data_IF_357296160159
#
_entry.id   IF_357296160159
#
_cell.length_a   1.000
_cell.length_b   1.000
_cell.length_c   1.000
_cell.angle_alpha   90.00
_cell.angle_beta   90.00
_cell.angle_gamma   90.00
#
_symmetry.space_group_name_H-M   'P 1'
#
loop_
_entity.id
_entity.type
_entity.pdbx_description
1 polymer ?
#
# COMPACT_ATOMS: atom_id res chain seq x y z
N UNK A 1 -12.20 41.45 7.60
CA UNK A 1 -12.83 39.96 7.93
C UNK A 1 -12.33 39.38 6.17
N UNK A 2 -12.18 38.21 6.88
CA UNK A 2 -11.69 37.32 5.58
C UNK A 2 -13.01 36.03 5.84
N UNK A 3 -13.52 36.35 4.26
CA UNK A 3 -14.68 34.85 4.19
C UNK A 3 -13.58 34.23 3.83
N UNK A 4 -13.52 33.10 4.79
CA UNK A 4 -13.67 32.02 4.50
C UNK A 4 -14.23 31.24 3.65
N UNK A 5 -13.62 30.81 2.43
CA UNK A 5 -14.49 29.74 1.83
C UNK A 5 -14.62 28.14 2.33
N UNK A 6 -15.61 28.23 2.99
CA UNK A 6 -15.91 26.95 3.38
C UNK A 6 -16.23 26.22 1.91
N UNK A 7 -15.46 25.64 1.86
CA UNK A 7 -15.60 24.12 0.32
C UNK A 7 -16.32 23.19 1.27
N UNK A 8 -17.68 23.18 0.90
CA UNK A 8 -18.63 22.24 1.35
C UNK A 8 -18.03 20.92 0.24
N UNK A 9 -17.02 19.85 1.12
CA UNK A 9 -16.72 18.65 0.61
C UNK A 9 -17.96 17.73 0.37
N UNK A 10 -18.60 17.45 -0.96
CA UNK A 10 -19.39 16.86 -1.07
C UNK A 10 -18.91 15.40 -0.81
N UNK A 11 -20.60 14.46 0.00
CA UNK A 11 -20.13 12.81 0.61
C UNK A 11 -19.75 12.70 -0.45
N UNK A 12 -20.38 13.03 -2.03
CA UNK A 12 -19.89 12.24 -3.50
C UNK A 12 -18.32 11.79 -3.53
N UNK A 13 -17.33 13.16 -3.04
CA UNK A 13 -16.13 13.36 -3.06
C UNK A 13 -15.10 12.37 -2.65
N UNK A 14 -16.23 11.56 -1.18
CA UNK A 14 -15.19 9.77 -0.99
C UNK A 14 -15.04 9.22 -1.80
N UNK A 15 -15.87 9.39 -2.79
CA UNK A 15 -16.35 7.82 -3.66
C UNK A 15 -14.96 7.77 -4.39
N UNK A 16 -14.61 6.84 -4.93
CA UNK A 16 -14.01 6.10 -6.05
C UNK A 16 -14.55 5.35 -6.90
N UNK A 17 -14.44 5.04 -8.08
CA UNK A 17 -15.28 3.70 -8.89
C UNK A 17 -13.80 2.81 -9.40
N UNK A 18 -13.05 1.96 -9.06
CA UNK A 18 -12.01 1.22 -9.37
C UNK A 18 -12.47 0.18 -10.40
N UNK A 19 -12.26 0.54 -11.40
CA UNK A 19 -12.43 -0.15 -12.90
C UNK A 19 -11.63 -1.03 -13.21
N UNK A 20 -11.69 -2.83 -13.02
CA UNK A 20 -10.28 -3.39 -13.10
C UNK A 20 -10.94 -4.20 -14.28
N UNK A 21 -9.69 -4.28 -14.96
CA UNK A 21 -9.31 -4.28 -16.47
C UNK A 21 -8.57 -5.79 -16.48
N UNK A 22 -7.38 -5.97 -15.54
CA UNK A 22 -6.79 -7.49 -15.44
C UNK A 22 -6.60 -7.97 -14.11
N UNK A 23 -6.71 -9.31 -13.65
CA UNK A 23 -5.54 -9.69 -12.25
C UNK A 23 -4.83 -10.67 -12.43
N UNK A 24 -3.65 -10.84 -12.13
CA UNK A 24 -2.81 -12.49 -12.23
C UNK A 24 -1.79 -12.11 -11.09
N UNK A 25 -1.84 -13.30 -10.48
CA UNK A 25 -1.06 -13.21 -9.32
C UNK A 25 -0.76 -12.08 -9.09
N UNK A 26 -1.50 -10.90 -7.99
CA UNK A 26 -1.19 -9.52 -7.81
C UNK A 26 -0.91 -8.94 -8.95
N UNK A 27 -0.78 -8.86 -9.91
CA UNK A 27 -0.68 -7.76 -10.51
C UNK A 27 -2.08 -7.51 -11.35
N UNK A 28 -2.40 -6.17 -10.80
CA UNK A 28 -3.46 -5.69 -10.73
C UNK A 28 -3.32 -4.26 -11.96
N UNK A 29 -4.47 -4.55 -13.14
CA UNK A 29 -4.41 -3.25 -13.55
C UNK A 29 -6.00 -2.64 -14.44
N UNK A 30 -5.94 -1.40 -14.33
CA UNK A 30 -7.48 -1.03 -14.28
C UNK A 30 -7.37 0.89 -14.48
N UNK A 31 -8.28 1.38 -14.02
CA UNK A 31 -8.46 2.88 -14.69
C UNK A 31 -9.71 3.23 -12.76
N UNK A 32 -9.30 4.07 -12.19
CA UNK A 32 -10.08 5.03 -11.19
C UNK A 32 -10.99 5.94 -11.51
N UNK A 33 -11.84 5.84 -11.41
CA UNK A 33 -12.92 7.48 -11.27
C UNK A 33 -13.50 7.98 -10.45
N UNK A 34 -13.50 9.45 -10.15
CA UNK A 34 -13.60 10.09 -9.10
C UNK A 34 -14.91 11.20 -9.31
N UNK A 35 -15.81 10.76 -8.89
CA UNK A 35 -17.85 11.42 -9.05
C UNK A 35 -17.62 11.60 -10.60
N UNK A 36 -18.20 12.67 -11.30
CA UNK A 36 -18.39 12.91 -12.71
C UNK A 36 -17.20 13.17 -13.30
N UNK A 37 -15.90 12.29 -12.95
CA UNK A 37 -14.98 13.70 -13.77
C UNK A 37 -14.93 12.78 -14.84
N UNK A 38 -14.73 13.64 -16.16
CA UNK A 38 -14.21 13.27 -17.10
C UNK A 38 -12.92 12.60 -17.78
N UNK A 39 -12.28 11.93 -17.04
CA UNK A 39 -11.02 11.83 -16.89
C UNK A 39 -10.92 10.64 -16.10
N UNK A 40 -10.78 9.56 -16.62
CA UNK A 40 -9.45 8.16 -15.38
C UNK A 40 -8.33 8.44 -15.04
N UNK A 41 -7.92 7.56 -14.02
CA UNK A 41 -6.57 7.74 -13.87
C UNK A 41 -5.85 6.19 -14.00
N UNK A 42 -5.38 5.71 -14.69
CA UNK A 42 -4.66 4.76 -14.79
C UNK A 42 -4.01 4.18 -13.49
N UNK A 43 -4.05 2.56 -13.47
CA UNK A 43 -3.08 2.37 -12.86
C UNK A 43 -2.54 0.72 -13.15
N UNK A 44 -1.07 0.56 -13.17
CA UNK A 44 -0.86 -0.78 -12.99
C UNK A 44 0.27 -1.39 -12.10
N UNK A 45 -0.84 -2.14 -10.99
CA UNK A 45 -0.13 -2.79 -9.89
C UNK A 45 -1.26 -2.09 -8.29
N UNK A 46 -0.88 -2.67 -7.59
CA UNK A 46 -1.17 -2.38 -6.10
C UNK A 46 -1.05 -0.74 -5.62
N UNK A 47 0.34 -0.97 -5.46
CA UNK A 47 1.24 0.65 -5.27
C UNK A 47 0.83 1.67 -5.91
N UNK A 48 1.17 1.29 -7.06
CA UNK A 48 0.22 2.48 -8.10
C UNK A 48 -1.39 2.98 -7.70
N UNK A 49 -2.01 1.78 -7.83
CA UNK A 49 -3.64 2.26 -7.39
C UNK A 49 -3.68 3.16 -6.25
N UNK A 50 -3.30 2.76 -5.21
CA UNK A 50 -3.08 3.23 -3.86
C UNK A 50 -2.66 4.65 -3.62
N UNK A 51 -1.30 4.70 -4.30
CA UNK A 51 -0.78 6.26 -4.62
C UNK A 51 -1.64 7.29 -5.04
N UNK A 52 -2.37 7.08 -6.57
CA UNK A 52 -3.11 7.34 -6.87
C UNK A 52 -4.51 7.71 -6.56
N UNK A 53 -5.09 7.34 -5.67
CA UNK A 53 -6.28 7.07 -4.85
C UNK A 53 -6.39 8.08 -3.71
N UNK A 54 -4.85 8.09 -2.81
CA UNK A 54 -4.36 9.61 -1.97
C UNK A 54 -4.52 10.77 -3.36
N UNK A 55 -3.86 10.52 -4.04
CA UNK A 55 -3.58 12.07 -4.75
C UNK A 55 -5.18 12.46 -4.85
N UNK A 56 -6.08 11.26 -5.46
CA UNK A 56 -7.16 11.42 -5.89
C UNK A 56 -8.14 12.43 -4.36
N UNK A 57 -8.00 11.63 -3.42
CA UNK A 57 -8.83 12.32 -2.13
C UNK A 57 -7.97 13.47 -1.61
N UNK A 58 -6.51 14.14 -1.57
CA UNK A 58 -5.93 15.03 -1.80
C UNK A 58 -6.47 16.47 -2.41
N UNK A 59 -6.82 16.14 -3.60
CA UNK A 59 -7.24 16.71 -4.58
C UNK A 59 -8.64 17.52 -4.09
N UNK A 60 -9.34 16.70 -3.91
CA UNK A 60 -10.55 17.18 -3.42
C UNK A 60 -10.32 17.69 -1.80
N UNK A 61 -9.09 17.18 -1.32
CA UNK A 61 -9.17 18.03 0.12
C UNK A 61 -9.82 17.02 1.41
N UNK A 62 -10.53 16.11 1.18
CA UNK A 62 -11.06 15.19 2.05
C UNK A 62 -11.28 13.97 1.75
N UNK A 63 -11.47 12.36 2.48
CA UNK A 63 -11.09 12.67 4.00
C UNK A 63 -9.39 13.28 4.27
N UNK A 64 -9.42 13.84 5.23
CA UNK A 64 -8.00 14.53 5.43
C UNK A 64 -6.65 13.89 6.20
N UNK A 65 -5.53 13.57 5.77
CA UNK A 65 -4.62 12.74 6.06
C UNK A 65 -4.17 12.98 7.46
N UNK A 66 -4.10 12.18 8.38
CA UNK A 66 -3.75 12.43 9.97
C UNK A 66 -2.24 12.72 10.58
N UNK A 67 -1.31 12.11 9.44
CA UNK A 67 -0.03 11.95 8.78
C UNK A 67 0.63 12.55 7.87
N UNK A 68 1.37 12.94 7.94
CA UNK A 68 2.65 13.52 6.66
C UNK A 68 3.33 11.96 6.24
N UNK A 69 3.50 11.10 4.95
CA UNK A 69 4.21 10.31 4.87
C UNK A 69 5.76 10.80 4.96
N UNK A 70 6.29 9.31 5.79
CA UNK A 70 7.32 9.15 5.64
C UNK A 70 8.22 8.94 4.51
N UNK A 71 9.54 9.40 4.03
CA UNK A 71 10.60 8.37 3.02
C UNK A 71 12.09 8.06 3.84
N UNK A 72 12.02 7.66 2.91
CA UNK A 72 13.90 6.55 3.16
C UNK A 72 14.73 7.98 2.31
N UNK A 73 14.56 8.73 1.40
CA UNK A 73 15.60 9.16 1.02
C UNK A 73 14.42 11.05 1.04
N UNK A 74 15.64 12.04 0.67
CA UNK A 74 14.71 13.51 0.87
C UNK A 74 14.31 13.43 -0.68
N UNK A 75 13.63 12.65 -1.44
CA UNK A 75 12.68 12.82 -2.23
C UNK A 75 10.73 12.86 -2.13
N UNK A 76 9.80 13.80 -2.58
CA UNK A 76 9.01 13.94 -2.46
C UNK A 76 7.89 12.13 -2.34
N UNK A 77 7.94 11.68 -1.57
CA UNK A 77 6.79 10.35 -1.93
C UNK A 77 5.66 10.88 -2.87
N UNK A 78 5.06 11.96 -3.12
CA UNK A 78 3.81 12.34 -3.35
C UNK A 78 4.54 13.18 -4.50
N UNK A 79 5.83 13.04 -5.25
CA UNK A 79 6.25 13.02 -6.35
C UNK A 79 5.60 12.21 -7.48
N UNK A 80 4.38 11.49 -7.74
CA UNK A 80 4.68 10.53 -8.53
C UNK A 80 2.96 11.09 -9.49
N UNK A 81 3.38 11.18 -11.02
CA UNK A 81 2.66 11.69 -12.37
C UNK A 81 1.68 10.34 -11.84
N UNK A 82 0.29 10.78 -11.61
CA UNK A 82 -0.81 10.10 -12.34
C UNK A 82 -0.98 10.21 -13.77
N UNK A 83 -1.35 8.74 -14.62
CA UNK A 83 -1.50 8.38 -16.06
C UNK A 83 -3.03 8.80 -16.31
N UNK A 84 -3.28 10.15 -16.60
CA UNK A 84 -4.53 10.20 -16.54
C UNK A 84 -5.47 10.05 -18.43
N UNK A 85 -6.33 9.18 -18.23
CA UNK A 85 -6.47 9.38 -19.99
C UNK A 85 -8.30 9.92 -19.84
N UNK A 86 -8.29 10.33 -21.06
CA UNK A 86 -9.53 11.12 -21.73
C UNK A 86 -10.94 9.66 -21.86
N UNK A 87 -11.73 9.66 -20.73
CA UNK A 87 -12.78 8.73 -21.30
C UNK A 87 -13.58 9.19 -19.80
N UNK A 88 -15.05 9.37 -20.41
CA UNK A 88 -16.31 8.98 -19.63
C UNK A 88 -16.21 7.44 -18.85
N UNK A 89 -16.76 7.66 -17.60
CA UNK A 89 -16.74 7.06 -16.60
C UNK A 89 -17.11 5.34 -17.34
N UNK A 90 -16.71 4.36 -16.85
CA UNK A 90 -16.83 2.83 -17.38
C UNK A 90 -16.40 1.65 -16.13
N UNK A 91 -17.46 0.94 -16.61
CA UNK A 91 -17.12 -0.24 -15.53
C UNK A 91 -15.55 -0.84 -16.59
N UNK A 92 -14.92 -1.87 -15.28
CA UNK A 92 -13.91 -2.92 -15.07
C UNK A 92 -14.08 -3.86 -16.16
N UNK A 93 -13.28 -4.20 -16.97
CA UNK A 93 -13.69 -5.59 -18.12
C UNK A 93 -13.76 -6.70 -16.97
N UNK A 94 -12.94 -6.89 -15.90
CA UNK A 94 -13.24 -8.15 -14.55
C UNK A 94 -13.81 -7.80 -13.54
N UNK A 95 -13.84 -6.45 -13.10
CA UNK A 95 -14.67 -6.42 -11.76
C UNK A 95 -14.42 -5.20 -11.67
N UNK A 96 -15.74 -4.41 -10.96
CA UNK A 96 -15.98 -3.10 -10.61
C UNK A 96 -16.41 -2.95 -9.07
N UNK A 97 -15.11 -1.94 -8.28
CA UNK A 97 -15.34 -1.85 -6.89
C UNK A 97 -15.22 -0.66 -6.66
N UNK A 98 -16.36 -0.22 -5.85
CA UNK A 98 -16.72 1.13 -5.44
C UNK A 98 -16.31 1.61 -4.22
N UNK A 99 -15.59 2.53 -3.52
CA UNK A 99 -14.76 2.80 -2.52
C UNK A 99 -15.15 3.68 -2.21
N UNK A 100 -15.54 4.02 -0.44
CA UNK A 100 -16.07 5.15 0.53
C UNK A 100 -15.35 5.12 1.05
N UNK A 101 -14.53 6.36 0.87
CA UNK A 101 -13.35 6.35 1.93
C UNK A 101 -13.82 7.18 3.35
N UNK A 102 -13.65 6.85 4.11
CA UNK A 102 -14.51 7.28 6.08
C UNK A 102 -13.01 8.27 6.53
N UNK A 103 -12.43 7.34 7.10
CA UNK A 103 -10.87 7.76 7.59
C UNK A 103 -9.89 7.88 6.90
N UNK A 104 -8.76 8.33 7.06
CA UNK A 104 -6.91 8.37 6.94
C UNK A 104 -6.34 8.44 7.95
N UNK A 105 -6.53 7.64 9.03
CA UNK A 105 -6.09 7.25 10.54
C UNK A 105 -5.04 6.51 10.01
N UNK A 106 -3.99 6.27 11.35
CA UNK A 106 -2.80 5.34 11.49
C UNK A 106 -1.76 5.30 10.13
N UNK A 107 -1.57 6.35 9.68
CA UNK A 107 -1.55 6.77 7.74
C UNK A 107 -1.79 5.24 7.47
N UNK A 108 -3.07 4.69 7.23
CA UNK A 108 -3.42 4.22 6.16
C UNK A 108 -4.92 4.76 5.88
N UNK A 109 -5.93 3.78 5.54
CA UNK A 109 -7.16 3.90 5.24
C UNK A 109 -8.25 3.31 5.85
N UNK A 110 -9.67 4.03 6.05
CA UNK A 110 -10.64 3.22 6.69
C UNK A 110 -12.02 3.45 5.59
N UNK A 111 -12.68 2.27 5.40
CA UNK A 111 -13.91 3.02 4.33
C UNK A 111 -15.13 1.16 4.30
N UNK A 112 -15.69 1.28 3.16
CA UNK A 112 -16.50 0.43 2.82
C UNK A 112 -15.94 0.20 1.33
N UNK A 113 -15.75 -1.02 1.08
CA UNK A 113 -15.73 -1.38 -0.59
C UNK A 113 -17.13 -1.91 -1.17
N UNK A 114 -17.42 -1.89 -1.91
CA UNK A 114 -19.18 -2.63 -2.54
C UNK A 114 -19.18 -3.17 -3.82
N UNK A 115 -19.18 -3.98 -4.03
CA UNK A 115 -19.32 -4.69 -5.67
C UNK A 115 -20.13 -5.39 -5.96
N UNK A 116 -20.16 -6.38 -7.35
CA UNK A 116 -20.84 -7.62 -7.66
C UNK A 116 -22.59 -6.12 -8.07
N UNK A 117 -22.11 -5.07 -9.02
CA UNK A 117 -23.49 -4.17 -8.71
C UNK A 117 -24.12 -3.81 -7.67
N UNK A 118 -23.31 -3.80 -6.59
CA UNK A 118 -23.95 -3.35 -5.69
C UNK A 118 -24.32 -3.99 -4.25
N UNK A 119 -24.52 -5.71 -5.20
CA UNK A 119 -25.05 -6.73 -3.70
C UNK A 119 -24.03 -7.09 -2.72
N UNK A 120 -22.98 -6.38 -2.92
CA UNK A 120 -21.79 -7.23 -1.61
C UNK A 120 -21.08 -5.68 -1.35
N UNK A 121 -20.84 -5.81 -0.35
CA UNK A 121 -20.41 -4.87 0.89
C UNK A 121 -19.17 -5.40 1.72
N UNK A 122 -18.06 -4.77 2.01
CA UNK A 122 -17.27 -4.98 3.04
C UNK A 122 -16.60 -3.94 3.72
N UNK A 123 -16.74 -3.88 5.06
CA UNK A 123 -15.78 -2.15 5.76
C UNK A 123 -14.46 -3.18 5.50
N UNK A 124 -13.63 -2.11 5.79
CA UNK A 124 -12.50 -2.35 5.86
C UNK A 124 -11.60 -1.29 7.05
N UNK A 125 -10.74 -1.63 7.93
CA UNK A 125 -9.56 -0.66 8.52
C UNK A 125 -8.72 0.18 8.61
N UNK A 126 -7.67 -1.16 7.64
CA UNK A 126 -7.01 -0.73 6.85
C UNK A 126 -6.42 -0.60 5.21
N UNK A 127 -5.72 0.24 4.88
CA UNK A 127 -5.37 -0.12 3.48
C UNK A 127 -4.85 -1.36 2.71
N UNK A 128 -3.98 -2.11 3.99
CA UNK A 128 -3.36 -3.25 3.94
C UNK A 128 -4.96 -4.62 3.60
N UNK A 129 -6.37 -4.66 4.80
CA UNK A 129 -7.20 -4.88 4.64
C UNK A 129 -8.02 -5.05 3.12
N UNK A 130 -8.35 -3.40 2.73
CA UNK A 130 -8.34 -3.34 1.41
C UNK A 130 -8.10 -4.06 0.14
N UNK A 131 -6.59 -4.32 0.38
CA UNK A 131 -5.87 -5.20 -0.73
C UNK A 131 -6.06 -6.03 -0.53
N UNK A 132 -6.11 -7.08 0.66
CA UNK A 132 -6.46 -8.48 1.09
C UNK A 132 -7.40 -8.52 0.32
N UNK A 133 -9.08 -8.05 0.73
CA UNK A 133 -10.31 -7.99 0.23
C UNK A 133 -10.54 -8.12 -1.43
N UNK A 134 -9.78 -7.20 -1.72
CA UNK A 134 -9.45 -6.68 -3.30
C UNK A 134 -8.68 -7.78 -3.95
N UNK A 135 -7.61 -8.49 -3.45
CA UNK A 135 -6.97 -9.73 -3.92
C UNK A 135 -8.21 -11.02 -3.98
N UNK A 136 -9.05 -11.07 -2.83
CA UNK A 136 -9.68 -12.32 -2.23
C UNK A 136 -10.76 -12.02 -3.44
N UNK A 137 -11.34 -10.85 -4.13
CA UNK A 137 -12.80 -11.01 -4.67
C UNK A 137 -12.25 -11.18 -6.12
N UNK A 138 -11.06 -10.80 -6.46
CA UNK A 138 -10.35 -10.84 -8.07
C UNK A 138 -10.04 -12.65 -8.10
N UNK A 139 -9.55 -13.27 -7.15
CA UNK A 139 -9.02 -14.51 -7.37
C UNK A 139 -10.75 -15.33 -7.44
N UNK A 140 -11.23 -15.07 -7.81
CA UNK A 140 -12.99 -16.13 -6.98
C UNK A 140 -13.17 -16.98 -8.56
N UNK A 141 -13.33 -18.34 -7.46
CA UNK A 141 -14.39 -19.31 -8.16
C UNK A 141 -15.40 -18.48 -6.75
N UNK A 142 -16.27 -18.39 -6.52
CA UNK A 142 -17.60 -17.50 -6.01
C UNK A 142 -17.77 -17.92 -4.51
N UNK A 143 -17.32 -19.20 -4.26
CA UNK A 143 -17.72 -20.18 -2.85
C UNK A 143 -16.59 -20.04 -2.12
N UNK A 144 -15.22 -19.62 -2.73
CA UNK A 144 -13.92 -20.08 -1.62
C UNK A 144 -13.85 -18.36 -1.57
N UNK A 145 -14.27 -17.45 -2.20
CA UNK A 145 -14.08 -15.71 -1.90
C UNK A 145 -14.82 -15.23 -0.85
N UNK A 146 -16.08 -15.71 -0.03
CA UNK A 146 -16.48 -15.50 0.55
C UNK A 146 -16.47 -16.03 2.31
N UNK A 147 -15.64 -17.03 2.10
CA UNK A 147 -14.85 -17.88 3.36
C UNK A 147 -13.34 -16.94 3.27
N UNK A 148 -12.67 -16.31 2.45
CA UNK A 148 -11.40 -16.21 2.44
C UNK A 148 -11.51 -14.31 2.93
N UNK A 149 -12.99 -13.58 2.47
CA UNK A 149 -13.39 -12.00 3.14
C UNK A 149 -13.48 -12.26 4.44
N UNK A 150 -14.42 -13.28 4.84
CA UNK A 150 -14.42 -13.30 5.99
C UNK A 150 -13.55 -13.61 7.18
N UNK A 151 -12.84 -14.61 6.83
CA UNK A 151 -11.32 -14.67 7.27
C UNK A 151 -10.36 -13.14 7.25
N UNK A 152 -10.36 -12.67 6.65
CA UNK A 152 -9.93 -11.57 6.90
C UNK A 152 -10.35 -10.07 7.58
N UNK A 153 -11.56 -10.48 7.11
CA UNK A 153 -12.38 -9.48 8.14
C UNK A 153 -12.91 -9.88 9.72
N UNK A 154 -12.11 -11.02 10.29
CA UNK A 154 -11.80 -11.54 11.64
C UNK A 154 -10.82 -10.63 12.20
N UNK A 155 -10.87 -10.09 13.82
CA UNK A 155 -10.37 -9.49 14.87
C UNK A 155 -9.06 -9.78 14.68
N UNK A 156 -8.85 -11.51 14.72
CA UNK A 156 -7.88 -12.62 15.24
C UNK A 156 -6.90 -12.48 14.01
N UNK A 157 -7.45 -11.94 12.91
CA UNK A 157 -6.67 -12.63 11.60
C UNK A 157 -5.18 -11.95 11.74
N UNK A 158 -5.06 -10.57 11.94
CA UNK A 158 -3.75 -9.67 11.17
C UNK A 158 -2.62 -9.99 12.86
N UNK A 159 -3.27 -10.99 14.34
CA UNK A 159 -3.14 -10.79 15.51
C UNK A 159 -2.43 -12.60 15.25
N UNK A 160 -2.89 -13.73 14.73
CA UNK A 160 -3.16 -14.92 14.41
C UNK A 160 -2.29 -15.02 13.15
N UNK A 161 -2.00 -14.15 11.75
CA UNK A 161 -1.75 -14.38 10.31
C UNK A 161 -0.36 -14.77 11.02
N UNK A 162 -0.25 -16.18 11.17
CA UNK A 162 1.12 -16.26 10.37
C UNK A 162 0.97 -16.39 9.16
N UNK A 163 2.34 -15.82 8.73
CA UNK A 163 2.64 -16.06 7.04
C UNK A 163 3.04 -17.34 7.11
N UNK A 164 2.03 -18.22 6.67
CA UNK A 164 2.54 -20.13 6.24
C UNK A 164 3.14 -19.26 4.49
N UNK A 165 4.31 -19.07 4.83
CA UNK A 165 5.30 -19.14 3.47
C UNK A 165 5.52 -20.41 2.33
N UNK A 166 4.28 -21.15 2.27
CA UNK A 166 4.34 -22.43 1.63
C UNK A 166 4.29 -21.93 -0.01
N UNK A 167 6.15 -21.50 -0.29
CA UNK A 167 6.73 -20.77 -1.74
C UNK A 167 8.01 -20.44 -1.09
N UNK A 168 8.59 -20.51 -0.82
CA UNK A 168 9.57 -20.33 -0.50
C UNK A 168 9.70 -18.59 -0.03
N UNK A 169 10.02 -18.88 0.99
CA UNK A 169 10.11 -17.62 2.38
C UNK A 169 9.94 -16.47 2.79
N UNK A 170 9.58 -16.81 4.13
CA UNK A 170 10.04 -15.40 5.42
C UNK A 170 9.56 -15.79 7.03
N UNK A 171 10.36 -16.84 7.18
CA UNK A 171 9.73 -17.05 8.33
C UNK A 171 10.36 -16.04 9.65
N UNK A 172 9.99 -15.10 10.84
CA UNK A 172 10.49 -14.46 11.17
C UNK A 172 10.08 -14.83 12.97
N UNK A 173 10.59 -15.92 13.70
CA UNK A 173 9.93 -15.68 14.89
C UNK A 173 11.00 -15.04 16.01
N UNK A 174 10.22 -14.14 16.79
CA UNK A 174 10.78 -13.28 17.73
C UNK A 174 10.96 -14.15 19.30
N UNK A 175 12.26 -14.75 19.08
CA UNK A 175 12.48 -15.07 20.65
C UNK A 175 12.42 -13.53 21.66
N UNK A 176 11.81 -13.48 22.54
CA UNK A 176 12.05 -12.50 23.25
C UNK A 176 13.57 -12.59 23.72
N UNK A 177 13.74 -11.15 24.48
CA UNK A 177 15.17 -10.81 24.78
C UNK A 177 15.75 -9.87 24.20
N UNK A 178 15.88 -8.62 25.12
CA UNK A 178 16.61 -6.90 25.31
C UNK A 178 15.98 -6.34 24.28
N UNK A 179 15.41 -5.35 25.25
CA UNK A 179 15.83 -3.41 24.51
C UNK A 179 17.26 -3.33 24.31
N UNK A 180 17.26 -2.48 23.19
CA UNK A 180 18.42 -1.74 23.11
C UNK A 180 17.92 -0.59 22.50
N UNK A 181 18.02 0.84 22.28
CA UNK A 181 17.95 1.81 22.00
C UNK A 181 19.42 1.80 19.86
N UNK A 182 18.38 1.87 19.17
CA UNK A 182 18.87 2.27 17.37
C UNK A 182 20.42 1.64 16.83
N UNK A 183 20.34 0.39 17.35
CA UNK A 183 21.49 -0.46 17.27
C UNK A 183 21.26 -1.86 16.63
N UNK A 184 20.34 -2.00 15.71
CA UNK A 184 20.27 -3.46 15.11
C UNK A 184 21.00 -3.63 13.98
N UNK A 185 22.23 -4.75 14.34
CA UNK A 185 23.66 -5.25 13.77
C UNK A 185 22.74 -5.53 12.07
N UNK A 186 21.98 -5.19 10.90
CA UNK A 186 21.27 -5.85 9.92
C UNK A 186 22.23 -7.26 9.64
N UNK A 187 23.55 -7.02 9.46
CA UNK A 187 24.61 -7.92 9.41
C UNK A 187 24.30 -9.23 10.23
N UNK A 188 23.23 -8.96 10.96
CA UNK A 188 22.69 -10.36 11.74
C UNK A 188 21.58 -10.47 11.69
N UNK A 189 20.49 -9.63 10.85
CA UNK A 189 19.28 -9.60 10.79
C UNK A 189 19.35 -10.49 9.43
N UNK A 190 20.11 -10.41 8.66
CA UNK A 190 20.54 -11.35 7.53
C UNK A 190 21.52 -12.51 8.41
N UNK A 191 21.03 -13.69 9.01
CA UNK A 191 21.51 -14.74 9.40
C UNK A 191 22.51 -15.25 8.35
N UNK A 192 24.04 -15.59 9.04
CA UNK A 192 25.03 -16.02 8.42
C UNK A 192 24.45 -17.38 7.58
N UNK A 193 23.16 -18.36 7.92
CA UNK A 193 22.45 -18.80 7.69
C UNK A 193 21.22 -18.80 6.44
N UNK A 194 20.86 -17.18 6.59
CA UNK A 194 20.26 -16.91 5.57
C UNK A 194 20.65 -16.97 4.16
N UNK A 195 20.00 -17.54 3.17
CA UNK A 195 20.61 -18.55 1.84
C UNK A 195 20.95 -17.27 1.09
N UNK A 196 22.11 -17.72 0.42
CA UNK A 196 23.07 -16.61 -0.26
C UNK A 196 22.27 -15.96 -1.54
N UNK A 197 20.50 -16.22 -1.82
CA UNK A 197 20.06 -15.46 -2.58
C UNK A 197 19.40 -14.32 -1.59
N UNK A 198 19.34 -14.11 -0.41
CA UNK A 198 18.45 -13.20 0.33
C UNK A 198 20.33 -11.99 0.64
N UNK A 199 21.18 -12.09 0.36
CA UNK A 199 22.31 -11.67 0.47
C UNK A 199 22.62 -11.09 -0.97
N UNK A 200 22.21 -11.61 -1.91
CA UNK A 200 21.87 -10.30 -3.25
C UNK A 200 21.28 -9.60 -3.27
N UNK A 201 21.74 -8.48 -3.86
CA UNK A 201 20.84 -7.02 -3.78
C UNK A 201 20.16 -7.22 -5.08
N UNK A 202 18.80 -6.52 -5.17
CA UNK A 202 18.05 -6.59 -5.98
C UNK A 202 18.64 -5.70 -7.47
N UNK A 203 18.38 -5.70 -8.78
CA UNK A 203 18.85 -4.75 -9.91
C UNK A 203 18.87 -3.64 -9.23
N UNK A 204 17.66 -2.99 -8.71
CA UNK A 204 16.86 -1.18 -8.72
C UNK A 204 17.40 -1.16 -7.18
N UNK A 205 17.13 -2.07 -5.95
CA UNK A 205 17.43 -1.70 -4.76
C UNK A 205 16.93 -2.58 -4.28
N UNK A 206 17.68 -2.37 -2.80
CA UNK A 206 17.17 -3.66 -1.77
C UNK A 206 16.76 -3.14 -0.67
N UNK A 207 15.54 -3.86 0.23
CA UNK A 207 15.49 -3.64 1.46
C UNK A 207 15.23 -4.68 2.36
N UNK A 208 15.71 -3.98 3.49
CA UNK A 208 15.54 -4.98 5.06
C UNK A 208 14.21 -4.40 5.61
N UNK A 209 13.27 -5.30 6.14
CA UNK A 209 12.03 -5.22 6.08
C UNK A 209 11.96 -5.57 7.90
N UNK A 210 12.05 -5.26 9.07
CA UNK A 210 11.83 -5.74 10.34
C UNK A 210 9.80 -5.33 10.77
N UNK A 211 8.97 -6.25 10.62
CA UNK A 211 7.58 -6.05 11.22
C UNK A 211 7.81 -6.07 12.72
N UNK A 212 7.06 -4.84 13.29
CA UNK A 212 7.64 -4.40 14.93
C UNK A 212 6.16 -5.22 15.39
N UNK A 213 5.42 -5.01 14.86
CA UNK A 213 3.71 -4.06 15.38
C UNK A 213 2.61 -5.08 13.90
N UNK A 214 1.14 -5.25 14.90
CA UNK A 214 0.31 -5.39 13.68
C UNK A 214 -0.59 -4.43 14.17
N UNK A 215 -0.54 -3.90 14.25
CA UNK A 215 -2.05 -3.03 15.40
C UNK A 215 -2.73 -2.50 13.97
N UNK A 216 -4.10 -1.78 14.26
CA UNK A 216 -5.14 -1.77 13.13
C UNK A 216 -4.69 -2.06 12.03
N UNK A 217 -4.71 -3.11 11.79
CA UNK A 217 -5.32 -4.21 10.89
C UNK A 217 -4.17 -3.97 9.47
N UNK A 218 -2.97 -3.53 10.06
CA UNK A 218 -1.56 -3.33 8.85
C UNK A 218 -0.22 -3.48 9.71
N UNK A 219 0.50 -3.74 9.34
CA UNK A 219 2.42 -3.55 9.92
C UNK A 219 2.75 -2.14 10.53
N UNK A 220 3.37 -2.03 11.18
CA UNK A 220 4.42 -1.47 11.74
C UNK A 220 5.69 -1.93 12.05
N UNK A 221 6.64 -0.89 11.49
CA UNK A 221 8.07 -2.02 11.80
C UNK A 221 8.86 -0.18 11.13
N UNK A 222 10.36 -1.23 11.04
CA UNK A 222 11.43 -0.38 10.13
C UNK A 222 11.58 -0.81 8.63
N UNK A 223 12.15 -0.05 7.67
CA UNK A 223 12.62 -0.19 6.72
C UNK A 223 13.97 -0.19 6.50
N UNK A 224 15.14 -0.71 6.17
CA UNK A 224 16.30 -0.17 5.60
C UNK A 224 16.85 -0.46 4.73
N UNK A 225 17.03 0.25 3.85
CA UNK A 225 17.31 0.72 2.67
C UNK A 225 18.94 0.57 2.20
N UNK A 226 19.32 -0.84 1.88
CA UNK A 226 20.94 -1.41 2.15
C UNK A 226 21.59 -0.57 0.84
N UNK A 227 21.15 -0.39 0.07
CA UNK A 227 22.42 0.68 -0.80
C UNK A 227 22.60 1.84 -0.49
N UNK A 228 21.67 2.64 0.13
CA UNK A 228 21.79 3.88 0.34
C UNK A 228 21.95 4.28 2.09
N UNK A 229 21.84 2.81 2.82
CA UNK A 229 22.32 3.01 4.32
C UNK A 229 21.69 3.98 4.97
N UNK A 230 20.23 3.94 4.35
CA UNK A 230 19.23 5.08 5.05
C UNK A 230 18.12 3.64 6.10
N UNK A 231 17.84 4.25 7.26
CA UNK A 231 16.60 3.85 7.84
C UNK A 231 15.57 5.11 7.98
N UNK A 232 14.10 3.85 8.02
CA UNK A 232 13.65 4.73 8.75
C UNK A 232 12.27 3.65 9.33
N UNK A 233 11.62 4.21 10.78
CA UNK A 233 10.23 3.48 10.74
C UNK A 233 8.91 3.91 9.91
N UNK A 234 7.82 3.03 9.24
CA UNK A 234 7.22 3.15 8.99
C UNK A 234 5.60 2.71 9.98
N UNK A 235 4.91 3.76 9.97
CA UNK A 235 3.73 3.27 11.14
C UNK A 235 2.73 2.43 10.14
N UNK A 236 2.49 2.05 8.94
CA UNK A 236 1.61 1.10 8.31
C UNK A 236 1.99 0.53 6.79
N UNK A 237 1.56 -0.38 6.43
CA UNK A 237 1.74 -1.05 4.82
C UNK A 237 2.30 0.11 3.64
N UNK A 238 1.42 0.61 3.67
CA UNK A 238 1.23 1.98 3.06
C UNK A 238 2.45 2.76 3.19
N UNK A 239 3.31 3.37 4.45
CA UNK A 239 4.18 4.03 4.62
C UNK A 239 5.43 3.37 3.56
N UNK A 240 5.57 1.84 4.02
CA UNK A 240 6.62 1.79 3.61
C UNK A 240 6.15 0.72 2.01
N UNK A 241 5.25 0.83 1.43
CA UNK A 241 4.95 0.83 0.35
C UNK A 241 5.32 2.07 -0.66
N UNK A 242 4.91 3.27 0.33
CA UNK A 242 5.72 4.85 -0.22
C UNK A 242 7.30 4.81 -0.29
N UNK A 243 7.85 4.27 0.74
CA UNK A 243 9.41 4.27 1.38
C UNK A 243 9.76 3.59 -0.24
N UNK A 244 9.14 2.25 -0.60
CA UNK A 244 9.96 1.11 -1.74
C UNK A 244 9.63 2.27 -3.01
N UNK A 245 8.85 2.50 -3.17
CA UNK A 245 8.51 3.37 -4.63
C UNK A 245 8.85 4.10 -4.77
N UNK A 246 9.14 5.46 -3.66
CA UNK A 246 10.24 6.52 -3.82
C UNK A 246 11.46 6.35 -4.14
N UNK A 247 11.75 5.45 -3.33
CA UNK A 247 13.77 4.70 -3.76
C UNK A 247 14.21 4.08 -5.31
N UNK A 248 13.01 3.47 -5.40
CA UNK A 248 12.28 2.54 -6.87
C UNK A 248 12.61 3.66 -7.99
N UNK A 249 11.98 4.61 -7.92
CA UNK A 249 11.82 5.92 -8.83
C UNK A 249 13.10 6.66 -8.99
N UNK A 250 13.59 6.92 -7.50
CA UNK A 250 15.16 7.71 -7.64
C UNK A 250 16.29 6.48 -8.47
N UNK A 251 16.20 5.34 -8.63
CA UNK A 251 17.09 4.68 -8.90
C UNK A 251 17.25 4.19 -10.40
N UNK A 252 15.72 4.30 -10.66
CA UNK A 252 15.29 4.96 -11.69
C UNK A 252 15.76 6.06 -12.60
N UNK A 253 15.72 6.77 -12.37
CA UNK A 253 15.91 8.33 -12.88
C UNK A 253 17.26 8.44 -12.68
N UNK A 254 18.49 7.68 -11.85
CA UNK A 254 19.68 8.02 -11.68
C UNK A 254 20.73 6.99 -12.83
N UNK A 255 20.00 6.38 -13.67
CA UNK A 255 20.43 5.22 -14.55
C UNK A 255 21.51 4.85 -14.02
N UNK A 256 22.40 4.54 -12.78
CA UNK A 256 23.67 4.13 -12.70
C UNK A 256 23.23 3.47 -11.48
N UNK A 257 23.66 2.35 -11.30
CA UNK A 257 23.73 1.74 -9.55
C UNK A 257 24.56 3.30 -8.65
N UNK A 258 24.32 3.46 -7.99
CA UNK A 258 25.00 4.37 -6.68
C UNK A 258 25.59 3.29 -6.12
N UNK A 259 27.40 3.35 -7.02
CA UNK A 259 28.44 3.57 -5.96
C UNK A 259 28.75 4.23 -5.09
N UNK A 260 28.52 3.50 -3.60
CA UNK A 260 29.75 3.96 -3.02
C UNK A 260 29.79 5.33 -2.31
N UNK A 261 29.25 5.68 -1.53
CA UNK A 261 29.58 6.46 0.12
C UNK A 261 31.18 7.51 -0.81
N UNK A 262 30.96 8.89 -0.64
CA UNK A 262 31.92 9.99 -0.50
C UNK A 262 31.57 10.24 1.10
N UNK A 263 33.12 10.13 1.41
CA UNK A 263 34.25 10.26 2.84
C UNK A 263 33.13 11.25 4.05
#
# INVERSE_FOLDING_TARGET
>A
MAIGRMSLINEADRYLTIAVDSYDNWEIKGVIFQGESSHGTMFGGFTEMIMNMDHLFDSVGAPKQTFQMRCLSGSDPMDFKMQRMKRADRMGKLKTIRICLRFRYHASWQGTMIWDDGNRTASFDSELQFIMITNAILQEDVCEGDKAIANILDPEFFENWSLSLSGDYMDISMTEGADILSGIDYGRLISSEASEEFIRTGQKASFSVKVMFREHNTWQGMIYWREGKVQQTFRSFKEMLYMISSVVKLTLAEGEPMAAGKS
#
